data_IF_790697098715
#
_entry.id   IF_790697098715
#
_cell.length_a   1.000
_cell.length_b   1.000
_cell.length_c   1.000
_cell.angle_alpha   90.00
_cell.angle_beta   90.00
_cell.angle_gamma   90.00
#
_symmetry.space_group_name_H-M   'P 1'
#
loop_
_entity.id
_entity.type
_entity.pdbx_description
1 polymer ?
#
# COMPACT_ATOMS: atom_id res chain seq x y z
N UNK A 1 3.15 -26.22 6.96
CA UNK A 1 2.05 -26.18 7.91
C UNK A 1 0.89 -26.80 7.33
N UNK A 2 0.45 -27.67 8.29
CA UNK A 2 -1.11 -28.90 7.56
C UNK A 2 -2.92 -27.63 7.84
N UNK A 3 -2.96 -27.47 6.45
CA UNK A 3 -4.13 -26.95 6.11
C UNK A 3 -5.30 -27.00 7.07
N UNK A 4 -5.16 -28.53 7.90
CA UNK A 4 -5.95 -28.88 8.65
C UNK A 4 -6.08 -28.41 10.22
N UNK A 5 -4.78 -27.65 10.56
CA UNK A 5 -4.59 -27.28 12.05
C UNK A 5 -4.17 -25.62 11.90
N UNK A 6 -4.33 -25.45 10.77
CA UNK A 6 -4.34 -23.42 10.29
C UNK A 6 -6.12 -23.14 10.32
N UNK A 7 -7.39 -24.23 9.98
CA UNK A 7 -8.58 -24.14 10.13
C UNK A 7 -8.22 -24.25 11.40
N UNK A 8 -8.18 -25.19 12.24
CA UNK A 8 -8.61 -25.36 13.76
C UNK A 8 -7.96 -23.90 14.25
N UNK A 9 -6.48 -23.57 14.42
CA UNK A 9 -5.91 -22.03 14.92
C UNK A 9 -6.66 -21.33 14.64
N UNK A 10 -7.50 -20.92 12.90
CA UNK A 10 -8.50 -19.73 12.91
C UNK A 10 -9.70 -19.52 13.36
N UNK A 11 -10.04 -21.13 14.06
CA UNK A 11 -11.62 -21.21 14.48
C UNK A 11 -11.27 -21.04 15.93
N UNK A 12 -9.93 -21.44 16.57
CA UNK A 12 -9.90 -21.46 18.06
C UNK A 12 -9.44 -20.05 18.29
N UNK A 13 -8.73 -18.85 17.28
CA UNK A 13 -8.96 -17.55 17.82
C UNK A 13 -10.21 -17.02 17.93
N UNK A 14 -10.83 -17.07 16.43
CA UNK A 14 -12.18 -16.82 16.65
C UNK A 14 -13.12 -17.12 17.87
N UNK A 15 -12.80 -18.30 18.54
CA UNK A 15 -13.20 -18.50 19.49
C UNK A 15 -13.24 -17.81 21.32
N UNK A 16 -11.41 -17.57 20.97
CA UNK A 16 -10.79 -16.59 22.31
C UNK A 16 -11.41 -15.25 22.14
N UNK A 17 -11.96 -14.66 20.89
CA UNK A 17 -12.43 -13.15 20.94
C UNK A 17 -13.78 -13.50 21.40
N UNK A 18 -14.54 -14.54 21.33
CA UNK A 18 -15.57 -14.27 21.86
C UNK A 18 -16.15 -14.57 23.39
N UNK A 19 -15.03 -14.54 23.99
CA UNK A 19 -15.35 -14.89 25.56
C UNK A 19 -14.39 -13.63 26.34
N UNK A 20 -14.65 -12.04 26.04
CA UNK A 20 -14.82 -11.12 26.80
C UNK A 20 -15.82 -9.91 26.48
N UNK A 21 -16.64 -10.54 26.84
CA UNK A 21 -17.41 -9.04 27.46
C UNK A 21 -18.99 -10.26 28.33
N UNK A 22 -18.30 -10.16 29.27
CA UNK A 22 -19.46 -9.96 30.44
C UNK A 22 -19.44 -9.00 31.22
N UNK A 23 -20.00 -7.95 30.83
CA UNK A 23 -20.81 -7.15 31.99
C UNK A 23 -22.19 -7.29 31.91
N UNK A 24 -22.70 -7.98 33.13
CA UNK A 24 -23.87 -7.73 33.65
C UNK A 24 -23.82 -6.62 34.19
N UNK A 25 -24.96 -6.01 33.76
CA UNK A 25 -26.62 -5.40 34.58
C UNK A 25 -26.92 -4.62 33.44
N UNK A 26 -28.39 -4.58 33.51
CA UNK A 26 -29.08 -3.56 33.37
C UNK A 26 -30.45 -4.59 31.99
N UNK A 27 -31.39 -5.49 32.91
CA UNK A 27 -33.03 -5.72 32.25
C UNK A 27 -33.29 -5.67 31.05
N UNK A 28 -33.34 -6.44 30.58
CA UNK A 28 -33.83 -6.82 29.56
C UNK A 28 -35.18 -6.44 28.74
N UNK A 29 -34.82 -5.34 29.03
CA UNK A 29 -36.17 -4.63 27.86
C UNK A 29 -35.52 -4.58 26.19
N UNK A 30 -35.58 -5.37 25.15
CA UNK A 30 -35.41 -5.44 24.46
C UNK A 30 -34.72 -4.19 23.47
N UNK A 31 -33.58 -4.14 23.35
CA UNK A 31 -32.84 -2.67 22.68
C UNK A 31 -33.84 -2.07 21.87
N UNK A 32 -34.33 -0.89 21.73
CA UNK A 32 -35.20 -0.19 20.83
C UNK A 32 -34.61 0.40 19.53
N UNK A 33 -34.66 -0.54 18.05
CA UNK A 33 -33.65 -0.21 17.34
C UNK A 33 -32.81 1.05 16.81
N UNK A 34 -33.56 2.02 17.49
CA UNK A 34 -32.59 3.32 17.47
C UNK A 34 -31.46 3.32 18.22
N UNK A 35 -31.21 2.59 19.53
CA UNK A 35 -30.22 2.19 20.23
C UNK A 35 -28.94 1.32 19.65
N UNK A 36 -29.72 0.41 18.34
CA UNK A 36 -28.25 0.34 17.52
C UNK A 36 -27.61 0.86 16.50
N UNK A 37 -28.10 2.43 16.38
CA UNK A 37 -27.68 3.38 15.54
C UNK A 37 -26.27 3.86 15.93
N UNK A 38 -25.10 3.88 15.21
CA UNK A 38 -23.98 4.56 15.80
C UNK A 38 -22.81 3.68 14.69
N UNK A 39 -21.64 4.30 15.06
CA UNK A 39 -20.47 4.03 14.52
C UNK A 39 -19.87 2.55 14.88
N UNK A 40 -19.60 2.02 13.75
CA UNK A 40 -19.15 0.22 14.22
C UNK A 40 -17.37 0.48 13.64
N UNK A 41 -16.41 0.18 14.89
CA UNK A 41 -15.26 0.65 14.00
C UNK A 41 -14.21 -0.76 14.21
N UNK A 42 -13.27 -1.12 13.62
CA UNK A 42 -12.12 -2.11 13.35
C UNK A 42 -10.92 -1.79 13.37
N UNK A 43 -10.40 -0.35 13.21
CA UNK A 43 -9.78 0.77 13.39
C UNK A 43 -8.59 0.26 14.04
N UNK A 44 -7.40 -0.16 14.58
CA UNK A 44 -6.37 -0.44 15.74
C UNK A 44 -6.52 0.86 16.77
N UNK A 45 -6.93 2.03 16.11
CA UNK A 45 -7.36 3.13 17.06
C UNK A 45 -8.74 3.20 18.25
N UNK A 46 -9.66 2.17 17.38
CA UNK A 46 -10.70 2.07 18.35
C UNK A 46 -10.70 1.97 19.66
N UNK A 47 -11.41 2.96 20.50
CA UNK A 47 -11.26 2.40 21.81
C UNK A 47 -11.90 0.97 22.25
N UNK A 48 -11.31 0.38 23.31
CA UNK A 48 -11.68 -0.64 23.58
C UNK A 48 -13.04 -1.36 24.01
N UNK A 49 -13.76 -0.13 24.32
CA UNK A 49 -14.92 -0.46 24.98
C UNK A 49 -16.11 0.30 23.92
N UNK A 50 -15.44 0.71 22.55
CA UNK A 50 -16.73 1.15 21.42
C UNK A 50 -17.06 -0.07 20.69
N UNK A 51 -17.81 0.28 19.70
CA UNK A 51 -18.56 -0.29 18.91
C UNK A 51 -17.92 -1.22 17.90
N UNK A 52 -18.17 -2.35 17.99
CA UNK A 52 -16.93 -3.60 16.85
C UNK A 52 -17.33 -3.71 16.25
N UNK A 53 -16.57 -3.64 14.73
CA UNK A 53 -16.53 -4.04 13.45
C UNK A 53 -16.13 -5.36 13.16
N UNK A 54 -16.75 -6.42 12.90
CA UNK A 54 -16.14 -7.53 12.33
C UNK A 54 -16.27 -7.51 10.75
N UNK A 55 -15.36 -6.81 9.38
CA UNK A 55 -15.54 -6.72 8.25
C UNK A 55 -14.27 -7.69 7.63
N UNK A 56 -15.23 -8.18 6.47
CA UNK A 56 -14.22 -8.94 5.33
C UNK A 56 -14.76 -8.49 4.41
N UNK A 57 -13.36 -8.73 3.38
CA UNK A 57 -13.82 -8.47 1.76
C UNK A 57 -13.40 -10.01 1.07
N UNK A 58 -14.23 -10.17 0.46
CA UNK A 58 -14.49 -11.73 -0.38
C UNK A 58 -13.39 -12.56 0.59
N UNK A 59 -14.22 -12.80 1.74
CA UNK A 59 -13.60 -13.76 2.73
C UNK A 59 -12.46 -13.36 3.41
N UNK A 60 -11.81 -12.07 3.19
CA UNK A 60 -10.29 -12.01 3.58
C UNK A 60 -11.05 -10.98 4.94
N UNK A 61 -9.72 -10.78 5.92
CA UNK A 61 -10.54 -10.31 7.46
C UNK A 61 -10.28 -8.41 6.79
N UNK A 62 -10.66 -8.03 7.00
CA UNK A 62 -10.16 -6.45 6.39
C UNK A 62 -10.44 -5.28 7.77
N UNK A 63 -9.20 -4.66 7.86
CA UNK A 63 -9.73 -3.65 9.26
C UNK A 63 -8.92 -2.61 8.98
N UNK A 64 -9.26 -1.62 9.64
CA UNK A 64 -8.97 -0.14 9.65
C UNK A 64 -9.84 0.65 8.85
N UNK A 65 -11.84 0.22 9.42
CA UNK A 65 -12.55 1.08 8.74
C UNK A 65 -14.01 1.38 9.75
N UNK A 66 -14.71 1.73 9.12
CA UNK A 66 -15.57 2.42 9.98
C UNK A 66 -17.16 2.04 9.65
N UNK A 67 -18.31 1.71 9.51
CA UNK A 67 -19.38 1.46 8.97
C UNK A 67 -20.32 2.25 10.07
N UNK A 68 -21.19 3.22 9.69
CA UNK A 68 -22.04 3.71 10.24
C UNK A 68 -23.13 3.27 9.66
N UNK A 69 -24.46 3.18 10.68
CA UNK A 69 -25.57 1.77 10.78
C UNK A 69 -26.87 3.37 11.59
N UNK A 70 -27.45 2.95 10.42
CA UNK A 70 -28.82 3.99 10.94
C UNK A 70 -29.93 2.94 10.81
N UNK A 71 -30.93 2.99 11.91
CA UNK A 71 -32.41 2.40 11.73
C UNK A 71 -33.37 3.38 12.99
N UNK A 72 -34.39 3.79 12.56
CA UNK A 72 -35.21 4.26 13.80
C UNK A 72 -36.14 3.10 13.74
N UNK A 73 -36.98 2.57 13.03
CA UNK A 73 -37.85 1.85 12.99
C UNK A 73 -38.11 0.25 13.41
N UNK A 74 -36.69 -0.32 13.42
CA UNK A 74 -36.02 -1.92 12.95
C UNK A 74 -36.81 -2.06 11.42
N UNK A 75 -36.62 -1.91 10.96
CA UNK A 75 -37.31 -2.17 9.18
C UNK A 75 -36.51 -2.07 8.27
N UNK A 76 -35.95 -0.74 8.00
CA UNK A 76 -34.88 -0.39 7.16
C UNK A 76 -33.89 -0.40 8.05
N UNK A 77 -32.46 0.17 7.35
CA UNK A 77 -31.47 0.84 7.70
C UNK A 77 -30.64 1.65 6.61
N UNK A 78 -30.31 2.50 7.29
CA UNK A 78 -29.19 3.24 6.10
C UNK A 78 -27.49 2.83 6.81
N UNK A 79 -27.07 2.40 5.64
CA UNK A 79 -25.65 2.02 5.94
C UNK A 79 -24.66 2.84 5.32
N UNK A 80 -23.95 3.61 5.76
CA UNK A 80 -22.44 4.08 5.42
C UNK A 80 -21.11 3.78 5.63
N UNK A 81 -20.59 2.94 4.63
CA UNK A 81 -19.28 2.48 4.47
C UNK A 81 -18.43 3.59 4.14
N UNK A 82 -17.67 3.88 5.59
CA UNK A 82 -16.44 4.76 4.59
C UNK A 82 -14.86 4.11 4.97
N UNK A 83 -14.53 4.56 3.79
CA UNK A 83 -13.34 3.95 2.52
C UNK A 83 -13.12 2.50 2.92
N UNK A 84 -13.99 1.50 2.58
CA UNK A 84 -14.59 0.55 2.54
C UNK A 84 -14.10 -0.38 0.93
N UNK A 85 -14.65 0.63 -0.21
CA UNK A 85 -14.20 0.22 -1.19
C UNK A 85 -13.08 0.74 -1.97
N UNK A 86 -12.73 0.45 -3.13
CA UNK A 86 -11.56 1.18 -3.37
C UNK A 86 -11.97 2.84 -4.41
N UNK A 87 -11.16 4.04 -4.08
CA UNK A 87 -11.84 5.30 -3.84
C UNK A 87 -12.92 5.81 -3.56
N UNK A 88 -13.59 4.85 -3.10
CA UNK A 88 -15.33 5.60 -2.43
C UNK A 88 -14.39 6.25 -1.08
N UNK A 89 -14.80 7.45 -0.98
CA UNK A 89 -14.89 8.06 0.66
C UNK A 89 -15.67 7.47 1.16
N UNK A 90 -17.04 7.73 1.04
CA UNK A 90 -18.26 7.03 1.75
C UNK A 90 -19.23 6.48 0.61
N UNK A 91 -19.44 5.22 0.72
CA UNK A 91 -20.67 4.51 0.50
C UNK A 91 -21.84 3.99 1.03
N UNK A 92 -23.26 4.87 0.49
CA UNK A 92 -24.24 4.95 1.19
C UNK A 92 -25.34 4.00 0.59
N UNK A 93 -25.99 2.88 1.42
CA UNK A 93 -26.55 2.00 1.15
C UNK A 93 -27.98 2.30 2.05
N UNK A 94 -28.89 2.73 0.99
CA UNK A 94 -30.31 3.71 1.69
C UNK A 94 -31.35 2.84 1.71
N UNK A 95 -32.26 2.71 2.98
CA UNK A 95 -33.18 1.54 2.70
C UNK A 95 -33.34 0.24 2.82
N UNK A 96 -31.96 0.05 3.60
CA UNK A 96 -31.44 -1.81 3.37
C UNK A 96 -32.71 -2.64 4.45
N UNK A 97 -33.43 -3.22 4.29
CA UNK A 97 -34.67 -3.80 4.73
C UNK A 97 -33.73 -5.03 5.83
N UNK A 98 -34.24 -4.87 7.32
CA UNK A 98 -33.77 -5.48 8.10
C UNK A 98 -35.21 -6.67 8.23
N UNK A 99 -34.05 -7.88 8.74
CA UNK A 99 -35.04 -8.85 9.74
C UNK A 99 -34.62 -9.17 10.93
N UNK A 100 -35.33 -9.65 11.76
CA UNK A 100 -35.55 -9.81 13.16
C UNK A 100 -34.27 -10.73 13.45
N UNK A 101 -33.08 -10.71 14.27
CA UNK A 101 -32.72 -11.98 14.81
C UNK A 101 -32.65 -11.88 16.17
N UNK A 102 -32.32 -12.74 17.18
CA UNK A 102 -32.58 -13.05 18.66
C UNK A 102 -31.94 -12.12 19.13
N UNK A 103 -30.72 -11.60 19.22
CA UNK A 103 -30.30 -10.19 19.95
C UNK A 103 -29.96 -8.76 18.66
N UNK A 104 -30.58 -8.77 17.62
CA UNK A 104 -30.92 -7.71 16.81
C UNK A 104 -31.34 -7.87 15.45
N UNK A 105 -30.74 -7.34 14.22
CA UNK A 105 -30.93 -7.17 13.06
C UNK A 105 -30.01 -8.24 11.99
N UNK A 106 -30.63 -8.74 11.22
CA UNK A 106 -29.78 -9.31 9.83
C UNK A 106 -30.02 -8.55 8.63
N UNK A 107 -29.16 -8.17 7.77
CA UNK A 107 -29.56 -7.41 6.46
C UNK A 107 -28.57 -7.99 5.50
N UNK A 108 -28.72 -8.50 4.34
CA UNK A 108 -28.36 -8.48 3.10
C UNK A 108 -28.76 -7.68 2.00
N UNK A 109 -27.46 -8.05 0.38
CA UNK A 109 -28.90 -7.53 -0.77
C UNK A 109 -27.07 -7.49 -1.54
N UNK A 110 -27.61 -6.53 -2.75
CA UNK A 110 -26.68 -6.31 -3.52
C UNK A 110 -26.84 -4.79 -4.38
N UNK A 111 -25.71 -4.34 -4.57
CA UNK A 111 -25.81 -2.86 -4.82
C UNK A 111 -24.38 -2.97 -6.01
N UNK A 112 -23.96 -1.28 -6.67
CA UNK A 112 -23.45 -1.15 -7.49
C UNK A 112 -22.97 0.75 -6.66
N UNK A 113 -21.74 0.60 -6.10
CA UNK A 113 -21.40 1.98 -5.89
C UNK A 113 -20.91 3.19 -6.41
N UNK A 114 -20.81 4.74 -6.08
CA UNK A 114 -20.76 5.12 -7.28
C UNK A 114 -20.31 5.06 -8.25
N UNK A 115 -18.55 4.85 -7.88
CA UNK A 115 -17.74 4.32 -8.44
C UNK A 115 -17.57 3.35 -9.58
N UNK A 116 -19.06 2.68 -9.43
CA UNK A 116 -19.23 1.19 -10.52
C UNK A 116 -18.52 0.08 -9.78
N UNK A 117 -18.30 0.13 -8.09
CA UNK A 117 -17.86 -1.08 -7.83
C UNK A 117 -19.05 -1.67 -7.83
N UNK A 118 -19.51 -3.06 -8.12
CA UNK A 118 -20.63 -3.75 -7.61
C UNK A 118 -20.39 -4.86 -6.67
N UNK A 119 -20.80 -5.35 -5.84
CA UNK A 119 -20.64 -6.47 -4.42
C UNK A 119 -21.75 -6.72 -3.92
N UNK A 120 -22.15 -7.76 -3.25
CA UNK A 120 -22.99 -8.32 -2.18
C UNK A 120 -22.51 -8.13 -1.33
N UNK A 121 -23.56 -7.35 0.22
CA UNK A 121 -23.29 -7.85 1.45
C UNK A 121 -24.18 -8.48 2.09
N UNK A 122 -23.78 -8.72 3.50
CA UNK A 122 -24.55 -9.83 4.01
C UNK A 122 -23.73 -9.14 5.66
N UNK A 123 -24.89 -9.23 6.40
CA UNK A 123 -24.30 -8.54 7.39
C UNK A 123 -25.51 -8.74 9.21
N UNK A 124 -25.05 -8.25 10.41
CA UNK A 124 -25.64 -8.68 11.57
C UNK A 124 -25.83 -7.16 12.38
N UNK A 125 -26.01 -6.89 12.64
CA UNK A 125 -26.05 -5.83 13.86
C UNK A 125 -26.45 -6.48 15.37
N UNK A 126 -26.13 -5.98 16.02
CA UNK A 126 -26.63 -6.49 18.11
C UNK A 126 -25.82 -5.21 18.62
N UNK A 127 -26.05 -5.47 20.17
CA UNK A 127 -25.55 -4.40 20.93
C UNK A 127 -24.18 -4.35 21.02
N UNK A 128 -23.31 -2.96 20.84
CA UNK A 128 -21.88 -3.01 20.81
C UNK A 128 -21.14 -4.02 19.45
N UNK A 129 -22.42 -4.43 18.83
CA UNK A 129 -20.91 -5.00 17.74
C UNK A 129 -21.65 -5.39 16.27
N UNK A 130 -21.53 -5.50 15.11
CA UNK A 130 -21.64 -5.29 13.60
C UNK A 130 -20.87 -6.37 13.03
N UNK A 131 -21.09 -7.40 12.31
CA UNK A 131 -20.57 -8.03 11.20
C UNK A 131 -20.81 -7.45 10.15
N UNK A 132 -20.14 -7.88 8.75
CA UNK A 132 -20.26 -7.00 7.54
C UNK A 132 -19.34 -8.08 7.06
N UNK A 133 -19.82 -8.54 5.51
CA UNK A 133 -19.13 -9.52 4.76
C UNK A 133 -19.21 -9.20 3.36
N UNK A 134 -18.62 -8.38 2.71
CA UNK A 134 -18.68 -7.90 1.30
C UNK A 134 -18.34 -9.09 0.61
N UNK A 135 -18.85 -9.59 -0.60
CA UNK A 135 -18.70 -10.71 -1.19
C UNK A 135 -18.84 -10.20 -2.79
N UNK A 136 -18.44 -10.95 -3.73
CA UNK A 136 -18.58 -10.76 -4.79
C UNK A 136 -18.19 -9.73 -5.38
N UNK A 137 -17.04 -8.66 -4.95
CA UNK A 137 -16.83 -7.65 -5.32
C UNK A 137 -16.23 -7.06 -6.56
N UNK A 138 -16.06 -6.54 -7.34
CA UNK A 138 -15.79 -6.65 -8.72
C UNK A 138 -15.76 -4.53 -8.97
N UNK A 139 -14.53 -4.48 -9.54
CA UNK A 139 -14.75 -2.97 -9.78
C UNK A 139 -14.73 -3.02 -11.30
N UNK A 140 -14.97 -1.52 -11.93
CA UNK A 140 -14.88 -1.37 -13.30
C UNK A 140 -13.62 -2.12 -14.07
N UNK A 141 -14.29 -2.67 -15.21
CA UNK A 141 -12.89 -3.47 -16.15
C UNK A 141 -12.26 -2.01 -16.61
N UNK A 142 -10.67 -2.12 -16.60
CA UNK A 142 -9.45 -1.57 -16.62
C UNK A 142 -8.30 -2.13 -17.33
N UNK A 143 -7.86 -1.60 -18.17
CA UNK A 143 -6.36 -2.33 -18.60
C UNK A 143 -5.82 -3.16 -17.94
N UNK A 144 -5.18 -2.67 -16.73
CA UNK A 144 -4.63 -3.51 -15.64
C UNK A 144 -5.44 -4.51 -15.09
N UNK A 145 -6.63 -4.63 -14.42
CA UNK A 145 -7.20 -6.05 -14.19
C UNK A 145 -7.73 -6.83 -15.27
N UNK A 146 -7.61 -6.29 -16.51
CA UNK A 146 -7.91 -7.43 -17.26
C UNK A 146 -6.58 -7.97 -18.11
N UNK A 147 -5.25 -7.79 -17.77
CA UNK A 147 -4.21 -8.02 -18.08
C UNK A 147 -4.02 -8.85 -16.46
N UNK A 148 -4.77 -8.37 -15.52
CA UNK A 148 -4.45 -9.14 -14.05
C UNK A 148 -2.81 -8.64 -13.74
N UNK A 149 -1.68 -10.10 -14.04
CA UNK A 149 -0.73 -9.99 -13.75
C UNK A 149 -0.11 -9.18 -14.33
N UNK A 150 0.91 -8.50 -13.79
CA UNK A 150 2.71 -7.17 -14.63
C UNK A 150 3.48 -7.63 -14.19
N UNK A 151 5.04 -7.83 -14.61
CA UNK A 151 5.77 -8.34 -14.91
C UNK A 151 6.69 -7.18 -14.56
N UNK A 152 7.45 -7.15 -13.39
CA UNK A 152 8.53 -5.88 -12.98
C UNK A 152 9.77 -5.94 -14.72
N UNK A 153 9.93 -4.86 -14.94
CA UNK A 153 10.85 -4.93 -15.89
C UNK A 153 11.88 -4.88 -15.40
N UNK A 154 12.50 -6.08 -14.54
CA UNK A 154 13.83 -5.77 -14.11
C UNK A 154 15.19 -5.27 -14.96
N UNK A 155 16.05 -4.90 -14.48
CA UNK A 155 17.40 -4.25 -14.89
C UNK A 155 16.69 -2.34 -15.60
N UNK A 156 15.66 -2.56 -15.89
CA UNK A 156 14.90 -0.99 -16.54
C UNK A 156 13.38 -0.59 -15.61
N UNK A 157 13.82 -1.15 -14.48
CA UNK A 157 12.01 -0.87 -13.80
C UNK A 157 11.82 0.12 -13.58
N UNK A 158 12.38 1.53 -13.36
CA UNK A 158 12.26 2.89 -13.37
C UNK A 158 12.29 3.58 -14.00
N UNK A 159 11.34 4.44 -14.93
CA UNK A 159 11.73 5.41 -15.50
C UNK A 159 11.59 6.74 -14.49
N UNK A 160 12.75 7.21 -15.43
CA UNK A 160 13.14 8.66 -14.57
C UNK A 160 13.58 9.66 -15.53
N UNK A 161 12.90 10.57 -15.60
CA UNK A 161 13.24 11.51 -16.63
C UNK A 161 13.51 12.57 -15.84
N UNK A 162 14.51 13.68 -16.32
CA UNK A 162 14.85 15.09 -15.89
C UNK A 162 15.62 16.16 -17.00
N UNK A 163 14.05 16.92 -17.74
CA UNK A 163 14.43 17.47 -18.90
C UNK A 163 15.10 18.75 -18.53
N UNK A 164 16.29 19.05 -19.05
CA UNK A 164 16.94 20.35 -18.08
C UNK A 164 17.86 20.91 -19.13
N UNK A 165 17.66 21.03 -20.20
CA UNK A 165 18.16 21.75 -21.83
C UNK A 165 20.09 22.19 -21.61
N UNK A 166 20.37 22.87 -22.36
CA UNK A 166 21.79 22.22 -23.03
C UNK A 166 22.88 22.58 -22.12
N UNK A 167 23.09 23.05 -21.19
CA UNK A 167 24.07 23.25 -19.96
C UNK A 167 24.07 22.59 -18.56
N UNK A 168 22.83 21.93 -17.86
CA UNK A 168 22.32 21.74 -17.11
C UNK A 168 22.41 19.97 -17.14
N UNK A 169 22.48 19.58 -18.51
CA UNK A 169 22.33 17.74 -18.98
C UNK A 169 23.19 17.11 -17.99
N UNK A 170 23.99 17.59 -17.06
CA UNK A 170 25.06 16.62 -16.65
C UNK A 170 24.54 16.49 -15.39
N UNK A 171 24.15 17.21 -14.35
CA UNK A 171 23.08 16.86 -12.99
C UNK A 171 22.14 15.95 -13.87
N UNK A 172 21.15 16.59 -14.15
CA UNK A 172 20.38 15.57 -14.71
C UNK A 172 20.85 14.22 -15.27
N UNK A 173 21.60 13.78 -15.89
CA UNK A 173 22.09 13.04 -15.90
C UNK A 173 22.58 11.80 -14.70
N UNK A 174 23.36 12.72 -13.68
CA UNK A 174 23.76 11.90 -12.47
C UNK A 174 23.00 11.51 -11.64
N UNK A 175 21.44 12.24 -11.59
CA UNK A 175 20.37 11.99 -11.13
C UNK A 175 19.73 10.96 -12.07
N UNK A 176 20.24 10.57 -13.01
CA UNK A 176 19.34 9.53 -13.97
C UNK A 176 20.45 8.14 -13.09
N UNK A 177 21.97 8.59 -13.45
CA UNK A 177 22.82 7.54 -12.35
C UNK A 177 22.34 7.07 -11.58
N UNK A 178 22.38 8.38 -10.60
CA UNK A 178 22.71 7.77 -9.23
C UNK A 178 21.02 6.79 -8.69
N UNK A 179 19.88 8.04 -9.12
CA UNK A 179 18.79 7.73 -8.57
C UNK A 179 17.57 6.92 -9.20
N UNK A 180 17.17 6.83 -11.01
CA UNK A 180 17.36 6.02 -11.56
C UNK A 180 17.78 4.45 -10.72
N UNK A 181 18.79 4.37 -11.35
CA UNK A 181 19.47 3.09 -11.05
C UNK A 181 18.90 2.39 -9.55
N UNK A 182 19.17 3.35 -8.79
CA UNK A 182 18.95 3.41 -7.02
C UNK A 182 17.34 2.59 -6.70
N UNK A 183 16.27 3.51 -7.17
CA UNK A 183 15.32 3.53 -7.74
C UNK A 183 14.82 2.03 -8.01
N UNK A 184 15.43 1.82 -9.14
CA UNK A 184 15.02 0.76 -10.45
C UNK A 184 15.54 -0.30 -10.02
N UNK A 185 17.11 -0.20 -9.29
CA UNK A 185 17.45 -1.73 -8.66
C UNK A 185 16.39 -2.03 -7.19
N UNK A 186 16.31 -1.39 -6.88
CA UNK A 186 15.65 -1.06 -5.49
C UNK A 186 13.83 -1.70 -5.29
N UNK A 187 13.62 -1.51 -6.60
CA UNK A 187 12.28 -2.19 -7.40
C UNK A 187 12.73 -3.41 -7.28
N UNK A 188 13.44 -3.49 -8.63
CA UNK A 188 14.06 -4.98 -8.85
C UNK A 188 14.22 -5.81 -8.02
N UNK A 189 14.85 -5.75 -6.90
CA UNK A 189 15.37 -6.43 -5.61
C UNK A 189 14.09 -6.99 -4.86
N UNK A 190 12.94 -6.63 -4.97
CA UNK A 190 12.07 -6.63 -3.88
C UNK A 190 10.41 -7.04 -4.50
N UNK A 191 10.78 -6.53 -5.65
CA UNK A 191 9.07 -7.33 -6.24
C UNK A 191 9.39 -7.67 -7.91
N UNK A 192 8.58 -8.70 -7.94
CA UNK A 192 8.72 -9.59 -9.35
C UNK A 192 7.97 -9.05 -9.90
N UNK A 193 6.65 -9.65 -9.69
CA UNK A 193 5.42 -8.80 -10.44
C UNK A 193 4.12 -8.39 -9.14
N UNK A 194 2.88 -7.91 -9.94
CA UNK A 194 2.27 -7.13 -9.58
C UNK A 194 0.78 -7.36 -9.94
N UNK A 195 0.19 -8.51 -8.94
CA UNK A 195 -1.11 -8.78 -9.58
C UNK A 195 -2.12 -7.73 -9.02
N UNK A 196 -3.21 -7.17 -10.75
CA UNK A 196 -4.39 -6.15 -10.30
C UNK A 196 -5.13 -6.91 -10.11
N UNK A 197 -6.59 -7.55 -9.32
CA UNK A 197 -7.68 -8.34 -9.24
C UNK A 197 -8.53 -7.41 -9.61
N UNK A 198 -9.75 -8.02 -10.29
CA UNK A 198 -10.84 -7.83 -10.65
C UNK A 198 -11.76 -7.02 -9.57
N UNK A 199 -11.28 -7.31 -7.99
CA UNK A 199 -11.98 -7.14 -6.75
C UNK A 199 -11.18 -5.76 -6.53
N UNK A 200 -10.72 -5.33 -7.11
CA UNK A 200 -8.83 -4.02 -6.77
C UNK A 200 -8.09 -4.29 -5.74
N UNK A 201 -8.20 -5.57 -5.12
CA UNK A 201 -7.24 -5.81 -4.85
C UNK A 201 -5.32 -6.11 -5.29
N UNK A 202 -4.51 -5.37 -4.85
CA UNK A 202 -3.27 -5.44 -5.53
C UNK A 202 -2.84 -6.77 -4.74
N UNK A 203 -2.10 -7.21 -5.17
CA UNK A 203 -1.33 -8.23 -4.50
C UNK A 203 0.22 -8.22 -5.43
N UNK A 204 1.13 -8.07 -4.59
CA UNK A 204 2.85 -7.67 -4.96
C UNK A 204 3.73 -9.46 -4.78
N UNK A 205 4.28 -9.93 -5.65
CA UNK A 205 4.95 -11.13 -5.55
C UNK A 205 6.52 -10.37 -5.10
N UNK A 206 6.80 -10.57 -3.80
CA UNK A 206 8.20 -9.55 -3.09
C UNK A 206 9.12 -10.85 -2.74
N UNK A 207 10.21 -10.03 -2.22
CA UNK A 207 11.21 -10.84 -1.57
C UNK A 207 11.97 -9.65 -0.94
N UNK A 208 11.89 -10.08 0.50
CA UNK A 208 13.15 -9.13 1.17
C UNK A 208 14.36 -8.86 0.75
N UNK A 209 14.95 -7.75 0.78
CA UNK A 209 16.80 -7.63 0.53
C UNK A 209 17.22 -8.81 1.72
N UNK A 210 18.64 -9.26 1.51
CA UNK A 210 18.98 -9.68 2.17
C UNK A 210 19.73 -9.16 3.67
N UNK A 211 20.46 -9.43 4.67
CA UNK A 211 21.01 -8.23 5.35
C UNK A 211 22.07 -8.21 5.44
N UNK A 212 22.59 -8.78 4.36
CA UNK A 212 23.82 -8.18 4.23
C UNK A 212 24.05 -7.29 3.29
N UNK A 213 22.98 -6.78 3.03
CA UNK A 213 23.02 -5.61 1.13
C UNK A 213 21.93 -4.81 2.35
N UNK A 214 23.38 -3.57 1.90
CA UNK A 214 23.18 -2.01 2.02
C UNK A 214 22.27 -1.57 1.16
N UNK A 215 21.29 -0.71 1.27
CA UNK A 215 20.79 0.05 0.15
C UNK A 215 21.78 0.75 -1.11
N UNK A 216 22.98 1.50 -0.18
CA UNK A 216 24.07 1.55 -1.12
C UNK A 216 24.50 0.76 -2.26
N UNK A 217 24.21 -0.48 -1.93
CA UNK A 217 24.81 -1.33 -3.27
C UNK A 217 23.92 -1.75 -3.84
N UNK A 218 22.35 -1.12 -3.88
CA UNK A 218 21.99 -1.02 -4.91
C UNK A 218 22.01 0.11 -6.43
N UNK A 219 23.13 0.66 -5.62
CA UNK A 219 23.23 1.87 -6.81
C UNK A 219 24.16 1.43 -8.03
N UNK A 220 24.51 -0.26 -8.14
CA UNK A 220 25.31 -0.53 -8.61
C UNK A 220 24.66 -2.02 -9.69
N UNK A 221 23.90 -2.77 -8.89
CA UNK A 221 23.09 -4.11 -9.57
C UNK A 221 21.90 -4.25 -8.34
N UNK A 222 20.89 -4.87 -8.89
CA UNK A 222 19.83 -5.33 -8.02
C UNK A 222 20.01 -6.46 -7.37
N UNK A 223 19.45 -7.10 -6.26
CA UNK A 223 19.73 -8.36 -5.86
C UNK A 223 18.66 -9.13 -6.87
N UNK A 224 19.00 -10.08 -7.26
CA UNK A 224 18.94 -11.52 -8.01
C UNK A 224 18.36 -12.66 -6.67
N UNK A 225 17.00 -12.56 -6.86
CA UNK A 225 16.49 -13.70 -5.89
C UNK A 225 15.90 -15.39 -6.97
N UNK A 226 16.27 -16.47 -5.96
CA UNK A 226 15.73 -17.36 -6.92
C UNK A 226 14.48 -17.27 -6.73
N UNK A 227 13.65 -18.27 -7.37
CA UNK A 227 12.55 -18.50 -7.28
C UNK A 227 11.73 -18.74 -6.68
N UNK A 228 12.30 -19.47 -5.26
CA UNK A 228 11.53 -19.97 -4.20
C UNK A 228 11.89 -18.70 -3.04
N UNK A 229 12.80 -17.92 -3.01
CA UNK A 229 12.22 -16.60 -2.49
C UNK A 229 11.13 -15.40 -2.77
N UNK A 230 10.77 -15.35 -3.51
CA UNK A 230 9.57 -14.38 -3.93
C UNK A 230 8.20 -15.33 -3.05
N UNK A 231 7.33 -14.45 -2.56
CA UNK A 231 5.94 -14.84 -1.99
C UNK A 231 5.34 -13.73 -2.32
N UNK A 232 3.62 -14.35 -2.36
CA UNK A 232 2.85 -13.65 -2.43
C UNK A 232 2.87 -12.82 -1.32
N UNK A 233 2.06 -11.05 -1.59
CA UNK A 233 1.56 -10.46 -0.56
C UNK A 233 0.33 -10.78 0.09
N UNK A 234 -0.05 -11.04 1.42
CA UNK A 234 -1.49 -11.10 1.99
C UNK A 234 -2.48 -10.02 1.07
N UNK A 235 -3.50 -10.21 0.57
CA UNK A 235 -4.70 -9.33 0.75
C UNK A 235 -5.07 -8.21 1.28
N UNK A 236 -5.67 -7.36 0.78
CA UNK A 236 -6.23 -6.40 1.61
C UNK A 236 -5.50 -5.37 2.38
N UNK A 237 -4.00 -5.20 1.69
CA UNK A 237 -2.67 -4.37 2.06
C UNK A 237 -3.07 -3.04 1.34
N UNK A 238 -3.58 -3.25 -0.05
CA UNK A 238 -3.34 -2.14 -1.16
C UNK A 238 -4.68 -2.87 -1.76
N UNK A 239 -5.77 -1.80 -2.68
CA UNK A 239 -6.61 -1.89 -3.36
C UNK A 239 -6.19 -1.08 -4.11
N UNK A 240 -6.59 -0.55 -5.73
CA UNK A 240 -6.54 -0.15 -6.76
C UNK A 240 -8.05 0.40 -7.24
N UNK A 241 -7.86 1.32 -7.99
CA UNK A 241 -8.88 1.69 -8.64
C UNK A 241 -8.50 3.17 -10.11
N UNK A 242 -9.26 2.50 -11.33
CA UNK A 242 -8.56 3.32 -12.47
C UNK A 242 -9.61 3.96 -12.83
N UNK A 243 -9.43 4.78 -13.54
CA UNK A 243 -10.31 5.60 -14.86
C UNK A 243 -9.13 6.61 -15.47
N UNK A 244 -9.43 6.92 -16.44
CA UNK A 244 -8.88 7.94 -17.80
C UNK A 244 -7.27 7.88 -17.68
N UNK A 245 -6.97 7.10 -17.77
CA UNK A 245 -5.32 6.73 -17.51
C UNK A 245 -4.60 6.77 -16.03
N UNK A 246 -6.12 7.46 -15.06
CA UNK A 246 -5.10 7.61 -13.91
C UNK A 246 -5.58 5.97 -13.14
N UNK A 247 -4.25 5.81 -12.05
CA UNK A 247 -4.63 5.19 -11.31
C UNK A 247 -4.65 5.06 -10.12
N UNK A 248 -5.33 4.91 -8.70
CA UNK A 248 -5.41 5.69 -7.87
C UNK A 248 -4.87 3.92 -6.76
N UNK A 249 -4.12 4.20 -5.88
CA UNK A 249 -3.82 2.90 -4.87
C UNK A 249 -4.18 3.46 -3.78
N UNK A 250 -4.91 3.04 -3.08
CA UNK A 250 -5.08 3.25 -1.59
C UNK A 250 -4.57 1.99 -0.75
N UNK A 251 -3.60 2.42 0.42
CA UNK A 251 -3.04 1.68 1.28
C UNK A 251 -4.06 1.39 2.20
N UNK A 252 -4.06 -0.03 2.80
CA UNK A 252 -4.71 -0.44 3.98
C UNK A 252 -3.74 -0.40 5.02
N UNK A 253 -3.78 1.21 5.77
CA UNK A 253 -2.53 1.66 6.77
C UNK A 253 -3.16 0.33 7.86
N UNK A 254 -4.09 0.16 8.31
CA UNK A 254 -4.01 -0.71 9.57
C UNK A 254 -4.00 -2.43 9.29
N UNK A 255 -4.12 -2.50 8.02
CA UNK A 255 -3.98 -4.30 7.58
C UNK A 255 -2.42 -4.11 7.46
N UNK A 256 -1.57 -2.88 6.88
CA UNK A 256 -0.46 -3.25 6.83
C UNK A 256 0.15 -3.37 8.16
N UNK A 257 -0.43 -2.24 9.31
CA UNK A 257 0.24 -2.44 10.26
C UNK A 257 0.41 -3.77 11.02
N UNK A 258 -0.67 -4.43 11.19
CA UNK A 258 -0.83 -5.41 11.57
C UNK A 258 0.35 -6.51 10.90
N UNK A 259 0.19 -6.74 9.46
CA UNK A 259 0.75 -7.44 8.86
C UNK A 259 2.44 -7.36 9.34
N UNK A 260 2.85 -5.94 9.60
CA UNK A 260 4.52 -6.13 10.18
C UNK A 260 4.40 -5.91 11.64
N UNK A 261 3.49 -6.16 12.65
CA UNK A 261 3.40 -6.78 13.90
C UNK A 261 3.30 -8.54 13.84
N UNK A 262 2.90 -8.94 12.54
CA UNK A 262 2.74 -10.49 12.36
C UNK A 262 4.09 -10.53 12.66
N UNK A 263 5.57 -10.05 11.29
CA UNK A 263 6.22 -10.75 10.89
C UNK A 263 7.02 -10.00 12.23
N UNK A 264 7.03 -9.11 12.60
CA UNK A 264 7.89 -8.59 13.62
C UNK A 264 8.11 -9.46 15.06
N UNK A 265 6.67 -10.28 15.23
CA UNK A 265 6.69 -11.38 16.30
C UNK A 265 7.46 -12.81 16.05
N UNK A 266 8.09 -12.69 14.79
CA UNK A 266 8.61 -13.71 14.55
C UNK A 266 10.49 -13.67 14.24
N UNK A 267 11.06 -12.33 14.62
CA UNK A 267 11.82 -12.02 14.93
C UNK A 267 12.69 -11.67 15.64
N UNK A 268 13.76 -12.13 16.71
CA UNK A 268 14.17 -11.96 18.30
C UNK A 268 14.88 -10.72 18.04
N UNK A 269 15.40 -9.56 18.82
CA UNK A 269 16.47 -8.15 19.22
C UNK A 269 17.04 -7.82 17.87
N UNK A 270 17.01 -6.83 18.16
CA UNK A 270 17.88 -5.29 17.98
C UNK A 270 16.94 -4.03 17.94
N UNK A 271 17.90 -2.73 18.48
CA UNK A 271 17.66 -1.05 18.66
C UNK A 271 16.55 -0.81 17.92
N UNK A 272 15.37 -0.74 18.48
CA UNK A 272 14.23 -0.84 17.88
C UNK A 272 13.25 0.36 18.12
N UNK A 273 13.87 1.14 18.53
CA UNK A 273 13.29 2.64 19.26
C UNK A 273 13.09 3.70 18.26
N UNK A 274 14.54 3.97 17.44
CA UNK A 274 14.53 5.22 16.63
C UNK A 274 13.75 4.20 14.91
N UNK A 275 14.16 3.35 14.50
CA UNK A 275 13.23 2.31 13.57
C UNK A 275 11.55 2.82 13.54
N UNK A 276 11.19 2.42 15.20
CA UNK A 276 9.86 2.58 15.14
C UNK A 276 9.23 3.91 15.34
N UNK A 277 9.92 5.09 15.85
CA UNK A 277 9.98 6.27 15.52
C UNK A 277 9.70 6.30 14.27
N UNK A 278 10.49 6.40 13.47
CA UNK A 278 10.86 6.66 11.81
C UNK A 278 9.72 5.61 10.88
N UNK A 279 9.42 4.66 11.49
CA UNK A 279 8.38 4.20 10.92
C UNK A 279 7.05 4.97 11.24
N UNK A 280 6.44 5.05 12.25
CA UNK A 280 5.53 5.58 12.73
C UNK A 280 5.22 7.48 12.39
N UNK A 281 6.56 8.15 12.40
CA UNK A 281 6.74 9.16 11.57
C UNK A 281 6.06 9.33 10.49
N UNK A 282 7.08 8.26 9.41
CA UNK A 282 6.36 8.03 8.21
C UNK A 282 4.86 7.54 8.40
N UNK A 283 4.34 6.75 8.98
CA UNK A 283 2.95 6.31 8.73
C UNK A 283 2.03 7.61 9.10
N UNK A 284 2.18 8.28 9.66
CA UNK A 284 1.33 10.07 10.06
C UNK A 284 1.48 10.31 8.80
N UNK A 285 2.55 10.69 8.03
CA UNK A 285 2.92 11.30 6.85
C UNK A 285 2.17 10.42 5.85
N UNK A 286 1.83 9.23 5.77
CA UNK A 286 1.21 8.53 4.39
C UNK A 286 -0.22 8.17 4.97
N UNK A 287 -0.73 8.60 6.13
CA UNK A 287 -2.28 8.51 6.27
C UNK A 287 -3.01 9.11 5.37
N UNK A 288 -3.02 9.82 4.46
CA UNK A 288 -3.03 10.95 3.90
C UNK A 288 -3.98 10.27 2.32
N UNK A 289 -2.88 9.23 1.88
CA UNK A 289 -2.79 8.51 0.99
C UNK A 289 -3.80 7.31 1.15
N UNK A 290 -3.87 7.58 2.66
CA UNK A 290 -4.60 6.10 3.32
C UNK A 290 -6.64 6.41 2.57
N UNK A 291 -6.93 7.47 1.88
CA UNK A 291 -8.18 8.13 2.04
C UNK A 291 -8.35 8.75 0.36
N UNK A 292 -7.24 9.25 -0.27
CA UNK A 292 -7.08 9.45 -1.82
C UNK A 292 -6.78 9.32 -2.22
N UNK A 293 -6.00 7.41 -1.87
CA UNK A 293 -4.93 6.98 -2.75
C UNK A 293 -3.64 7.58 -3.65
N UNK A 294 -2.92 7.00 -3.55
CA UNK A 294 -1.46 7.65 -4.30
C UNK A 294 -1.95 7.13 -5.49
N UNK A 295 -1.82 8.65 -6.43
CA UNK A 295 -2.41 8.89 -7.82
C UNK A 295 -0.88 8.59 -8.57
N UNK A 296 -1.47 7.96 -9.52
CA UNK A 296 -0.33 7.61 -10.97
C UNK A 296 -0.94 7.50 -12.05
N UNK A 297 -0.46 7.84 -13.29
CA UNK A 297 -0.44 7.69 -14.66
C UNK A 297 -0.19 6.81 -15.33
N UNK A 298 -0.97 6.42 -15.94
CA UNK A 298 -0.90 4.65 -16.86
C UNK A 298 -0.20 5.35 -18.03
N UNK A 299 0.90 5.21 -18.57
CA UNK A 299 1.43 5.42 -19.93
C UNK A 299 2.37 4.35 -20.98
N UNK A 300 1.84 4.32 -21.94
CA UNK A 300 1.88 3.35 -23.10
C UNK A 300 3.74 3.83 -22.89
N UNK A 301 4.58 2.51 -23.29
CA UNK A 301 5.45 2.55 -23.06
C UNK A 301 6.28 3.17 -24.82
N UNK A 302 7.01 4.26 -24.51
CA UNK A 302 7.78 4.57 -26.30
C UNK A 302 8.57 3.55 -26.38
N UNK A 303 9.01 2.59 -25.81
CA UNK A 303 10.12 1.48 -26.05
C UNK A 303 9.71 0.69 -25.42
N UNK A 304 9.16 -0.64 -26.41
CA UNK A 304 8.54 -1.85 -25.93
C UNK A 304 9.64 -3.06 -25.22
N UNK A 305 10.81 -2.84 -25.99
CA UNK A 305 12.06 -2.85 -25.03
C UNK A 305 12.40 -3.01 -23.54
N UNK A 306 11.27 -1.86 -23.11
CA UNK A 306 11.91 -1.50 -21.49
C UNK A 306 10.52 -1.30 -20.44
N UNK A 307 9.23 -2.25 -21.72
CA UNK A 307 7.93 -2.34 -20.78
C UNK A 307 6.72 -1.99 -21.78
N UNK A 308 5.68 -2.35 -21.65
CA UNK A 308 4.28 -1.96 -22.41
C UNK A 308 4.09 -1.03 -21.76
N UNK A 309 3.26 -0.85 -20.24
CA UNK A 309 3.37 0.54 -19.55
C UNK A 309 4.31 0.88 -18.40
N UNK A 310 4.50 1.76 -18.29
CA UNK A 310 4.78 2.59 -17.57
C UNK A 310 3.62 3.38 -16.38
N UNK A 311 3.70 2.89 -14.95
CA UNK A 311 3.25 3.23 -13.66
C UNK A 311 3.89 4.80 -13.55
N UNK A 312 3.33 6.08 -14.09
CA UNK A 312 4.13 7.31 -13.11
C UNK A 312 3.76 7.72 -11.79
N UNK A 313 4.40 7.96 -11.14
CA UNK A 313 4.14 8.63 -9.69
C UNK A 313 3.82 10.32 -10.29
N UNK A 314 2.72 10.72 -9.82
CA UNK A 314 2.26 11.72 -10.18
C UNK A 314 3.36 13.01 -9.36
N UNK A 315 3.21 14.03 -9.78
CA UNK A 315 4.36 15.38 -9.16
C UNK A 315 3.66 15.28 -7.93
N UNK A 316 2.65 15.50 -7.74
CA UNK A 316 2.15 15.54 -6.30
C UNK A 316 2.53 14.98 -5.38
N UNK A 317 1.87 13.77 -5.46
CA UNK A 317 2.46 12.57 -4.77
C UNK A 317 3.92 12.29 -4.59
N UNK A 318 4.84 12.74 -5.19
CA UNK A 318 6.03 12.41 -5.83
C UNK A 318 6.70 13.50 -4.65
N UNK A 319 6.35 14.77 -4.37
CA UNK A 319 6.62 15.76 -3.59
C UNK A 319 6.44 15.68 -1.83
N UNK A 320 5.32 14.95 -1.84
CA UNK A 320 4.70 14.18 -0.40
C UNK A 320 5.51 13.27 -0.10
N UNK A 321 5.86 12.36 -0.37
CA UNK A 321 6.69 10.99 -0.83
C UNK A 321 8.14 11.15 -0.17
N UNK A 322 8.78 12.19 -1.20
CA UNK A 322 10.13 12.91 -0.72
C UNK A 322 10.48 13.82 0.79
N UNK A 323 8.78 14.72 1.35
CA UNK A 323 8.90 14.90 2.59
C UNK A 323 9.42 13.42 3.65
N UNK A 324 9.20 12.51 3.40
CA UNK A 324 9.82 11.07 3.96
C UNK A 324 11.13 11.03 3.62
N UNK A 325 12.09 11.57 2.59
CA UNK A 325 13.07 11.20 2.68
C UNK A 325 14.43 11.71 4.31
N UNK A 326 13.97 13.03 5.06
CA UNK A 326 14.71 12.76 6.56
C UNK A 326 14.41 12.06 7.03
N UNK A 327 13.20 11.18 6.74
CA UNK A 327 12.65 9.98 7.82
C UNK A 327 13.43 9.08 7.64
N UNK A 328 13.16 8.80 6.27
CA UNK A 328 14.18 7.62 5.64
C UNK A 328 15.89 7.17 5.90
N UNK A 329 15.94 8.62 6.14
CA UNK A 329 17.68 8.28 5.99
C UNK A 329 17.91 8.15 7.26
N UNK A 330 16.89 8.79 8.48
CA UNK A 330 17.31 7.97 9.66
C UNK A 330 17.51 6.22 9.58
N UNK A 331 17.11 5.82 9.10
CA UNK A 331 17.50 4.50 8.59
C UNK A 331 18.61 3.99 7.79
N UNK A 332 19.17 4.83 7.33
CA UNK A 332 20.60 4.46 6.29
C UNK A 332 21.53 4.77 7.02
N UNK A 333 22.55 3.54 7.45
CA UNK A 333 23.40 3.68 7.67
C UNK A 333 24.66 5.04 7.35
N UNK A 334 25.44 5.64 8.87
CA UNK A 334 26.08 7.08 8.66
C UNK A 334 27.11 6.74 7.64
N UNK A 335 27.66 6.07 7.72
CA UNK A 335 29.09 5.42 6.61
C UNK A 335 28.32 5.46 5.48
N UNK A 336 27.24 4.72 5.04
CA UNK A 336 26.45 4.67 3.63
C UNK A 336 26.38 6.45 2.57
N UNK A 337 25.37 7.57 3.95
CA UNK A 337 25.48 8.55 4.22
C UNK A 337 26.54 9.89 3.79
N UNK A 338 27.74 9.32 4.61
CA UNK A 338 28.89 9.94 4.39
C UNK A 338 29.69 9.63 3.48
N UNK A 339 29.32 8.31 2.49
CA UNK A 339 30.26 7.95 1.45
C UNK A 339 30.36 9.16 0.44
N UNK A 340 31.72 9.08 -0.53
CA UNK A 340 31.66 9.83 -1.10
C UNK A 340 31.09 9.54 -2.58
N UNK A 341 30.35 10.11 -3.56
CA UNK A 341 29.44 9.68 -4.15
C UNK A 341 30.83 8.88 -5.44
N UNK A 342 31.50 9.27 -5.85
CA UNK A 342 32.63 9.06 -6.85
C UNK A 342 33.24 7.52 -6.05
N UNK A 343 33.23 7.08 -4.76
CA UNK A 343 33.52 5.42 -4.48
C UNK A 343 32.30 4.78 -4.87
N UNK A 344 31.27 5.17 -4.94
CA UNK A 344 30.18 4.75 -5.59
C UNK A 344 29.26 4.10 -7.06
N UNK A 345 30.11 5.00 -7.85
CA UNK A 345 29.46 5.14 -8.86
C UNK A 345 30.59 5.61 -10.17
N UNK A 346 31.67 5.04 -9.35
CA UNK A 346 33.04 5.58 -10.40
C UNK A 346 33.56 4.67 -11.21
N UNK A 347 33.11 3.97 -11.08
CA UNK A 347 33.50 2.29 -11.95
C UNK A 347 32.03 2.46 -13.35
N UNK A 348 31.51 3.16 -12.62
CA UNK A 348 30.20 3.44 -13.60
C UNK A 348 29.88 4.35 -14.91
N UNK A 349 30.82 5.66 -14.91
CA UNK A 349 31.40 6.70 -14.79
C UNK A 349 32.31 5.90 -16.34
N UNK A 350 32.30 6.14 -17.32
CA UNK A 350 32.96 6.15 -18.70
C UNK A 350 34.08 7.08 -18.22
N UNK A 351 35.84 6.78 -18.78
CA UNK A 351 36.69 7.73 -18.34
C UNK A 351 37.27 8.43 -18.88
N UNK A 352 36.67 8.82 -19.91
CA UNK A 352 36.19 10.11 -20.66
C UNK A 352 36.08 11.80 -19.91
N UNK A 353 34.68 10.88 -18.55
CA UNK A 353 33.95 11.87 -18.07
C UNK A 353 34.45 11.40 -16.48
N UNK A 354 35.38 10.95 -16.61
CA UNK A 354 35.45 10.68 -15.09
C UNK A 354 36.38 12.39 -14.23
N UNK A 355 37.28 12.89 -15.08
CA UNK A 355 37.85 14.22 -14.46
C UNK A 355 36.39 15.03 -14.44
N UNK A 356 35.61 15.03 -15.44
CA UNK A 356 33.78 16.10 -15.02
C UNK A 356 33.40 15.98 -14.30
N UNK A 357 32.89 14.01 -13.58
CA UNK A 357 32.29 14.48 -12.92
C UNK A 357 33.18 14.33 -11.87
N UNK A 358 34.14 14.42 -11.18
CA UNK A 358 35.09 14.58 -9.90
C UNK A 358 34.69 15.89 -9.98
N UNK A 359 35.08 17.48 -10.45
CA UNK A 359 34.49 18.43 -10.97
C UNK A 359 32.94 18.67 -10.26
N UNK A 360 32.07 17.93 -10.94
CA UNK A 360 30.91 18.23 -10.68
C UNK A 360 30.43 17.80 -9.17
N UNK A 361 30.90 16.43 -8.69
CA UNK A 361 30.57 16.23 -7.66
C UNK A 361 31.40 16.90 -6.80
N UNK A 362 32.44 17.43 -6.66
CA UNK A 362 33.41 17.92 -5.87
C UNK A 362 33.36 17.37 -4.35
N UNK A 363 33.45 16.13 -4.46
CA UNK A 363 33.22 15.11 -3.13
C UNK A 363 31.70 15.17 -2.05
N UNK A 364 31.34 15.70 -3.08
CA UNK A 364 29.51 15.06 -2.45
C UNK A 364 29.73 13.80 -2.29
N UNK A 365 28.74 14.10 -1.00
CA UNK A 365 28.17 12.71 -0.24
C UNK A 365 26.72 12.27 -0.53
N UNK A 366 26.45 11.04 -0.87
CA UNK A 366 25.01 10.46 -1.16
C UNK A 366 24.11 11.31 -0.20
N UNK A 367 24.40 11.88 1.33
CA UNK A 367 23.31 12.07 1.84
C UNK A 367 23.52 13.77 1.64
N UNK A 368 24.02 14.19 1.14
CA UNK A 368 24.35 15.70 0.26
C UNK A 368 23.40 15.52 -1.34
N UNK A 369 23.40 14.73 -1.76
CA UNK A 369 22.98 14.46 -3.14
C UNK A 369 21.48 14.08 -2.95
N UNK A 370 20.87 13.80 -2.06
CA UNK A 370 19.53 13.14 -1.29
C UNK A 370 19.13 14.61 -1.01
N UNK A 371 19.78 15.50 -0.32
CA UNK A 371 19.61 16.45 -0.01
C UNK A 371 19.21 17.75 -0.91
N UNK A 372 20.18 17.54 -1.76
CA UNK A 372 20.05 18.76 -3.35
C UNK A 372 18.83 18.08 -4.07
N UNK A 373 18.44 16.58 -3.97
CA UNK A 373 17.67 16.25 -5.08
C UNK A 373 15.75 17.04 -4.41
N UNK A 374 15.81 17.19 -2.93
CA UNK A 374 14.47 17.66 -2.15
C UNK A 374 14.33 19.65 -2.82
N UNK A 375 15.63 19.81 -3.03
CA UNK A 375 15.68 21.45 -2.78
C UNK A 375 15.01 21.82 -4.50
N UNK A 376 15.70 20.60 -5.45
CA UNK A 376 15.58 20.99 -6.67
C UNK A 376 13.91 20.57 -7.41
N UNK A 377 13.80 19.63 -6.69
CA UNK A 377 11.83 19.19 -7.02
C UNK A 377 11.29 19.76 -7.59
N UNK A 378 11.14 21.06 -7.31
CA UNK A 378 10.15 21.96 -7.83
C UNK A 378 10.82 22.85 -8.81
N UNK A 379 12.24 22.63 -9.49
CA UNK A 379 13.03 23.44 -10.48
C UNK A 379 13.10 22.50 -11.43
N UNK A 380 13.10 21.24 -11.58
CA UNK A 380 13.57 20.29 -12.09
C UNK A 380 12.12 19.37 -12.48
N UNK A 381 11.99 19.30 -13.85
CA UNK A 381 10.42 18.40 -13.92
C UNK A 381 11.51 16.97 -13.80
N UNK A 382 10.89 16.17 -12.91
CA UNK A 382 11.19 15.23 -12.48
C UNK A 382 10.06 14.16 -12.58
N UNK A 383 9.86 13.07 -13.11
CA UNK A 383 9.51 12.10 -13.42
C UNK A 383 9.79 10.57 -12.69
N UNK A 384 8.61 9.90 -12.03
CA UNK A 384 9.45 8.71 -11.58
C UNK A 384 8.40 7.79 -11.92
N UNK A 385 8.43 6.72 -12.31
CA UNK A 385 7.98 5.62 -12.36
C UNK A 385 8.04 4.19 -13.04
N UNK A 386 7.42 3.25 -12.76
CA UNK A 386 7.51 1.43 -12.75
C UNK A 386 7.20 1.48 -14.53
N UNK A 387 8.22 0.16 -15.09
CA UNK A 387 8.22 -0.48 -16.04
C UNK A 387 7.17 -1.59 -15.83
N UNK A 388 6.06 -2.24 -16.69
CA UNK A 388 5.90 -3.37 -16.00
C UNK A 388 5.49 -3.55 -17.83
N UNK A 389 5.59 -4.96 -17.88
CA UNK A 389 5.70 -5.87 -19.11
C UNK A 389 3.86 -6.98 -18.78
N UNK A 390 3.15 -6.83 -20.08
CA UNK A 390 2.01 -8.03 -19.67
C UNK A 390 2.70 -9.54 -19.57
N UNK A 391 3.79 -9.92 -20.06
CA UNK A 391 4.17 -11.22 -20.38
C UNK A 391 5.45 -11.20 -19.48
N UNK A 392 5.43 -12.38 -19.17
CA UNK A 392 7.33 -12.82 -18.28
C UNK A 392 8.71 -12.38 -19.22
N UNK A 393 9.43 -11.46 -18.89
CA UNK A 393 10.22 -11.38 -20.13
C UNK A 393 11.11 -12.71 -19.36
N UNK A 394 11.82 -12.98 -20.69
CA UNK A 394 12.61 -14.06 -20.81
C UNK A 394 13.97 -13.31 -20.67
N UNK A 395 14.76 -13.46 -19.36
CA UNK A 395 16.06 -12.79 -19.25
C UNK A 395 17.19 -13.83 -19.37
#
# INVERSE_FOLDING_TARGET
>A
MNRKLSLRFICAIAMAILLISCDDDENDKGLSPAGLSGIYSNKLSAPANGDSLVLSYNGNIFIGKDVEFKTGDGKTADLILKYVLPHDGETKLENVPLSAAADGYTFSGSTTAATGTAFHYQGSVQKRKMTLELSDITIPANQLTANGTWYIAHNNASYYNVDNGSMQTMLGMLYNMIGGQLVGNLISSVLDDITFRPDGNIIANYAPLPDSVAIGDLIGTYVKHPASDWTASPANLATCYAENNSLYVTLQIDMIIRQVMMNKQTKADSDQSAMENAIMAAYQKIIGWSTTGIKMEIRPSSNPAQGDIILLLNKTELQELLTLLPIVKTLIPAETLDAPVMDLIGDMIPPQFAGLAGLLLQGKTVGAILDQLIQELNTIPIEIGIYLYKDKPNY
#
